data_IF_828259445765
#
_entry.id   IF_828259445765
#
_cell.length_a   1.000
_cell.length_b   1.000
_cell.length_c   1.000
_cell.angle_alpha   90.00
_cell.angle_beta   90.00
_cell.angle_gamma   90.00
#
_symmetry.space_group_name_H-M   'P 1'
#
loop_
_entity.id
_entity.type
_entity.pdbx_description
1 polymer ?
#
# COMPACT_ATOMS: atom_id res chain seq x y z
N UNK A 1 -10.35 20.91 25.56
CA UNK A 1 -12.36 21.20 25.85
C UNK A 1 -13.12 22.39 25.23
N UNK A 2 -12.65 22.55 23.60
CA UNK A 2 -13.69 23.42 23.73
C UNK A 2 -14.20 23.18 21.95
N UNK A 3 -13.83 21.88 21.81
CA UNK A 3 -14.49 21.67 20.19
C UNK A 3 -16.23 20.92 20.41
N UNK A 4 -16.43 20.14 21.82
CA UNK A 4 -17.88 19.99 22.30
C UNK A 4 -18.78 20.73 22.45
N UNK A 5 -18.81 21.77 22.13
CA UNK A 5 -19.94 22.75 22.70
C UNK A 5 -20.37 23.50 20.95
N UNK A 6 -19.17 23.18 19.91
CA UNK A 6 -20.41 23.58 18.86
C UNK A 6 -20.63 22.59 18.26
N UNK A 7 -20.65 21.51 18.26
CA UNK A 7 -21.74 20.11 17.68
C UNK A 7 -23.32 20.40 18.76
N UNK A 8 -22.81 20.73 20.02
CA UNK A 8 -24.75 20.77 20.41
C UNK A 8 -25.23 21.84 20.20
N UNK A 9 -24.39 23.12 19.51
CA UNK A 9 -25.80 24.33 19.07
C UNK A 9 -25.80 23.66 17.78
N UNK A 10 -25.71 23.13 16.70
CA UNK A 10 -25.97 22.51 15.72
C UNK A 10 -27.06 21.65 15.66
N UNK A 11 -27.28 20.60 16.52
CA UNK A 11 -28.44 19.88 16.68
C UNK A 11 -29.62 20.33 17.27
N UNK A 12 -29.73 22.01 17.61
CA UNK A 12 -30.65 22.53 18.29
C UNK A 12 -31.35 23.40 16.92
N UNK A 13 -31.02 22.84 15.94
CA UNK A 13 -31.53 23.89 15.17
C UNK A 13 -32.04 22.79 13.81
N UNK A 14 -32.41 21.68 13.41
CA UNK A 14 -33.49 20.73 12.92
C UNK A 14 -35.21 21.03 13.26
N UNK A 15 -35.41 22.14 12.94
CA UNK A 15 -37.06 22.15 12.47
C UNK A 15 -37.33 20.90 12.36
N UNK A 16 -38.33 20.38 12.54
CA UNK A 16 -39.22 19.29 11.90
C UNK A 16 -40.09 19.47 11.01
N UNK A 17 -40.13 18.87 9.60
CA UNK A 17 -41.02 19.47 8.73
C UNK A 17 -42.38 18.76 9.15
N UNK A 18 -43.51 19.71 8.83
CA UNK A 18 -45.08 19.57 9.59
C UNK A 18 -45.42 18.17 9.01
N UNK A 19 -45.85 17.67 9.56
CA UNK A 19 -46.70 15.80 9.08
C UNK A 19 -47.22 15.95 8.06
N UNK A 20 -47.38 17.13 7.41
CA UNK A 20 -48.46 16.56 6.23
C UNK A 20 -47.49 16.91 5.18
N UNK A 21 -46.26 17.46 4.99
CA UNK A 21 -45.45 17.92 4.11
C UNK A 21 -45.46 16.88 2.79
N UNK A 22 -44.91 15.59 2.98
CA UNK A 22 -45.18 14.68 2.09
C UNK A 22 -46.42 14.68 1.56
N UNK A 23 -47.67 14.72 2.48
CA UNK A 23 -48.83 14.79 1.81
C UNK A 23 -48.95 16.00 0.39
N UNK A 24 -48.77 17.18 1.19
CA UNK A 24 -48.83 18.15 0.00
C UNK A 24 -47.87 18.35 -1.09
N UNK A 25 -46.83 17.53 -1.03
CA UNK A 25 -45.87 17.47 -2.13
C UNK A 25 -46.37 16.42 -3.07
N UNK A 26 -47.06 15.13 -2.50
CA UNK A 26 -47.82 14.16 -3.39
C UNK A 26 -48.77 14.45 -4.62
N UNK A 27 -49.55 16.06 -3.78
CA UNK A 27 -50.57 16.41 -4.14
C UNK A 27 -50.70 17.19 -5.31
N UNK A 28 -49.25 17.88 -5.16
CA UNK A 28 -48.54 18.92 -6.11
C UNK A 28 -48.18 18.49 -7.59
N UNK A 29 -47.93 16.98 -7.79
CA UNK A 29 -47.25 16.49 -8.65
C UNK A 29 -48.77 16.26 -9.93
N UNK A 30 -48.52 16.75 -10.59
CA UNK A 30 -49.83 16.31 -12.23
C UNK A 30 -49.39 14.35 -12.44
N UNK A 31 -50.67 14.16 -12.23
CA UNK A 31 -50.67 12.86 -12.77
C UNK A 31 -50.61 12.50 -14.35
N UNK A 32 -49.34 11.57 -15.25
CA UNK A 32 -49.38 11.54 -16.69
C UNK A 32 -50.34 10.42 -17.19
N UNK A 33 -51.11 10.62 -18.53
CA UNK A 33 -51.95 9.72 -18.32
C UNK A 33 -50.76 8.38 -18.96
N UNK A 34 -51.64 7.09 -18.26
CA UNK A 34 -50.94 5.98 -18.87
C UNK A 34 -51.13 5.30 -20.62
N UNK A 35 -50.34 5.79 -21.43
CA UNK A 35 -50.83 5.26 -22.32
C UNK A 35 -49.57 3.74 -22.48
N UNK A 36 -49.85 2.69 -22.76
CA UNK A 36 -49.15 1.72 -22.77
C UNK A 36 -48.09 1.42 -24.05
N UNK A 37 -47.09 0.63 -23.33
CA UNK A 37 -45.87 0.59 -24.38
C UNK A 37 -46.33 -0.32 -25.79
N UNK A 38 -47.24 -0.95 -26.05
CA UNK A 38 -47.29 -1.81 -26.60
C UNK A 38 -47.82 -0.53 -28.18
N UNK A 39 -48.84 0.43 -28.11
CA UNK A 39 -48.65 1.43 -29.06
C UNK A 39 -48.65 2.09 -29.45
N UNK A 40 -47.07 2.49 -29.07
CA UNK A 40 -45.94 3.30 -29.75
C UNK A 40 -44.87 2.72 -30.60
N UNK A 41 -44.71 0.77 -30.58
CA UNK A 41 -44.13 0.49 -31.13
C UNK A 41 -44.50 -0.19 -32.69
N UNK A 42 -45.35 -0.09 -32.81
CA UNK A 42 -46.07 -0.16 -34.32
C UNK A 42 -46.17 1.02 -35.35
N UNK A 43 -45.53 2.09 -34.88
CA UNK A 43 -45.87 3.45 -35.67
C UNK A 43 -44.54 3.47 -36.23
N UNK A 44 -43.28 3.09 -36.37
CA UNK A 44 -41.75 2.83 -36.47
C UNK A 44 -41.57 1.16 -37.60
N UNK A 45 -42.82 0.92 -38.27
CA UNK A 45 -42.52 -0.04 -39.11
C UNK A 45 -43.00 0.32 -40.98
N UNK A 46 -42.07 0.76 -41.44
CA UNK A 46 -42.14 1.38 -43.02
C UNK A 46 -42.89 0.09 -43.72
N UNK A 47 -44.07 0.17 -44.53
CA UNK A 47 -44.63 -0.89 -45.43
C UNK A 47 -44.03 -0.83 -46.83
N UNK A 48 -42.34 -0.69 -46.98
CA UNK A 48 -42.07 -1.11 -48.51
C UNK A 48 -40.64 -1.86 -47.95
N UNK A 49 -40.58 -2.97 -48.62
CA UNK A 49 -39.58 -4.20 -49.14
C UNK A 49 -38.24 -3.83 -49.75
N UNK A 50 -37.37 -3.95 -49.36
CA UNK A 50 -35.96 -3.63 -49.58
C UNK A 50 -35.16 -2.75 -49.10
N UNK A 51 -34.55 -2.54 -48.38
CA UNK A 51 -33.02 -2.29 -48.00
C UNK A 51 -32.01 -2.52 -46.89
N UNK A 52 -30.63 -2.93 -47.26
CA UNK A 52 -29.72 -3.79 -46.17
C UNK A 52 -29.39 -3.11 -45.39
N UNK A 53 -30.26 -2.69 -44.27
CA UNK A 53 -29.70 -2.06 -42.92
C UNK A 53 -29.32 -3.01 -42.04
N UNK A 54 -29.92 -4.04 -41.80
CA UNK A 54 -29.81 -4.96 -40.18
C UNK A 54 -27.93 -5.62 -39.96
N UNK A 55 -27.41 -5.56 -41.21
CA UNK A 55 -25.98 -5.79 -41.01
C UNK A 55 -24.75 -4.56 -40.64
N UNK A 56 -25.37 -3.59 -40.88
CA UNK A 56 -24.97 -2.01 -40.49
C UNK A 56 -25.75 -1.91 -39.47
N UNK A 57 -26.79 -2.12 -39.16
CA UNK A 57 -26.99 -1.83 -37.16
C UNK A 57 -26.71 -2.90 -36.37
N UNK A 58 -26.28 -3.90 -36.60
CA UNK A 58 -25.74 -5.30 -36.01
C UNK A 58 -24.26 -4.62 -35.81
N UNK A 59 -23.39 -4.52 -36.90
CA UNK A 59 -22.15 -3.86 -36.95
C UNK A 59 -21.82 -2.70 -35.68
N UNK A 60 -22.56 -1.86 -35.86
CA UNK A 60 -22.36 -0.49 -35.30
C UNK A 60 -22.95 -1.05 -33.29
N UNK A 61 -24.15 -1.99 -33.13
CA UNK A 61 -24.15 -2.55 -32.00
C UNK A 61 -23.55 -3.17 -31.35
N UNK A 62 -22.77 -3.97 -31.99
CA UNK A 62 -21.55 -5.07 -31.83
C UNK A 62 -20.22 -3.70 -31.54
N UNK A 63 -20.54 -2.80 -32.36
CA UNK A 63 -18.94 -1.73 -32.06
C UNK A 63 -19.12 -1.18 -30.67
N UNK A 64 -20.73 -0.40 -30.07
CA UNK A 64 -21.10 0.31 -29.48
C UNK A 64 -21.00 -0.58 -27.92
N UNK A 65 -21.29 -2.23 -27.82
CA UNK A 65 -21.16 -3.06 -27.15
C UNK A 65 -19.75 -3.53 -26.79
N UNK A 66 -18.49 -3.66 -27.41
CA UNK A 66 -17.37 -3.55 -27.38
C UNK A 66 -16.42 -2.53 -27.37
N UNK A 67 -16.99 -1.37 -27.71
CA UNK A 67 -16.53 -0.12 -27.47
C UNK A 67 -17.07 0.39 -25.98
N UNK A 68 -18.25 -0.33 -25.40
CA UNK A 68 -18.92 -0.38 -24.20
C UNK A 68 -17.77 -0.58 -23.32
N UNK A 69 -17.37 -1.96 -23.48
CA UNK A 69 -16.53 -3.33 -22.81
C UNK A 69 -15.44 -2.18 -22.59
N UNK A 70 -15.25 -1.96 -23.47
CA UNK A 70 -13.61 -1.07 -23.26
C UNK A 70 -13.56 0.20 -22.94
N UNK A 71 -14.54 0.75 -22.91
CA UNK A 71 -14.98 2.55 -22.58
C UNK A 71 -16.01 2.33 -21.12
N UNK A 72 -16.48 1.44 -21.16
CA UNK A 72 -16.35 1.12 -19.42
C UNK A 72 -15.34 0.07 -18.50
N UNK A 73 -14.17 0.03 -18.98
CA UNK A 73 -13.08 0.00 -17.68
C UNK A 73 -13.51 0.93 -16.67
N UNK A 74 -14.77 0.89 -16.15
CA UNK A 74 -14.46 2.08 -14.96
C UNK A 74 -13.01 2.75 -14.85
N UNK A 75 -13.08 3.72 -14.19
CA UNK A 75 -11.69 4.37 -14.08
C UNK A 75 -11.95 3.42 -12.30
N UNK A 76 -10.14 3.09 -11.73
CA UNK A 76 -10.43 2.24 -11.06
C UNK A 76 -10.07 3.55 -9.94
N UNK A 77 -11.07 3.63 -9.33
CA UNK A 77 -11.11 4.06 -8.24
C UNK A 77 -9.66 3.82 -7.01
N UNK A 78 -8.42 4.03 -7.67
CA UNK A 78 -7.06 4.11 -6.54
C UNK A 78 -7.63 4.77 -5.12
N UNK A 79 -7.92 3.94 -4.38
CA UNK A 79 -8.28 4.42 -3.16
C UNK A 79 -7.73 5.04 -1.98
N UNK A 80 -7.37 5.69 -2.81
CA UNK A 80 -6.26 6.90 -1.45
C UNK A 80 -7.09 7.29 0.29
N UNK A 81 -6.01 6.54 0.89
CA UNK A 81 -6.28 6.80 2.49
C UNK A 81 -5.55 7.63 3.19
N UNK A 82 -6.74 8.52 4.04
CA UNK A 82 -5.96 9.85 4.36
C UNK A 82 -5.22 9.13 5.81
N UNK A 83 -4.43 9.91 5.97
CA UNK A 83 -2.88 9.62 6.81
C UNK A 83 -2.84 10.99 7.38
N UNK A 84 -2.65 11.19 9.06
CA UNK A 84 -2.46 12.34 9.69
C UNK A 84 -1.08 11.47 10.64
N UNK A 85 -0.05 12.30 10.10
CA UNK A 85 0.80 12.19 11.13
C UNK A 85 1.58 13.76 11.42
N UNK A 86 2.06 13.42 12.99
CA UNK A 86 2.34 14.45 13.58
C UNK A 86 4.08 14.51 14.65
N UNK A 87 4.27 15.41 14.80
CA UNK A 87 5.82 15.10 15.49
C UNK A 87 5.65 16.01 16.65
N UNK A 88 6.02 16.19 17.56
CA UNK A 88 6.58 17.04 18.62
C UNK A 88 7.85 17.68 18.71
N UNK A 89 8.17 18.64 17.94
CA UNK A 89 9.14 19.39 18.10
C UNK A 89 9.15 21.15 17.77
N UNK A 90 8.82 21.60 19.09
CA UNK A 90 8.65 22.88 19.94
C UNK A 90 9.98 24.03 19.02
N UNK A 91 10.82 23.62 19.22
CA UNK A 91 12.50 24.15 18.68
C UNK A 91 12.66 23.98 17.36
N UNK A 92 12.04 23.27 16.70
CA UNK A 92 12.63 23.56 15.17
C UNK A 92 11.85 24.60 14.93
N UNK A 93 12.30 24.65 12.95
CA UNK A 93 12.40 26.43 12.14
C UNK A 93 11.43 24.95 11.15
N UNK A 94 11.69 24.11 10.60
CA UNK A 94 11.17 22.91 9.65
C UNK A 94 11.20 21.64 9.91
N UNK A 95 9.62 21.03 9.59
CA UNK A 95 9.82 20.14 9.92
C UNK A 95 9.02 19.35 8.32
N UNK A 96 10.15 18.15 7.59
CA UNK A 96 9.69 17.57 6.77
C UNK A 96 9.19 16.11 7.02
N UNK A 97 8.38 15.63 5.95
CA UNK A 97 8.21 14.14 5.88
C UNK A 97 9.02 13.33 4.84
N UNK A 98 9.90 12.24 5.13
CA UNK A 98 10.87 11.72 3.54
C UNK A 98 10.50 10.11 3.88
N UNK A 99 10.31 9.57 2.66
CA UNK A 99 9.83 8.31 2.81
C UNK A 99 9.85 7.82 1.65
N UNK A 100 9.43 6.15 1.44
CA UNK A 100 9.49 5.81 0.01
C UNK A 100 8.03 6.31 -1.01
N UNK A 101 7.52 6.85 -0.08
CA UNK A 101 6.44 7.48 -1.51
C UNK A 101 6.88 9.15 -1.72
N UNK A 102 7.90 9.93 -0.68
CA UNK A 102 8.49 10.79 -1.38
C UNK A 102 9.75 10.67 -2.26
N UNK A 103 9.92 9.32 -2.64
CA UNK A 103 11.22 8.69 -3.08
C UNK A 103 12.70 8.97 -2.11
N UNK A 104 12.30 9.50 -1.07
CA UNK A 104 13.28 9.82 -0.28
C UNK A 104 13.55 11.18 0.08
N UNK A 105 12.66 12.42 -1.18
CA UNK A 105 13.36 13.39 -1.50
C UNK A 105 13.04 14.36 -0.67
N UNK A 106 13.51 15.92 -0.08
CA UNK A 106 12.83 17.03 1.08
C UNK A 106 12.30 17.52 0.44
N UNK A 107 11.38 18.12 0.57
CA UNK A 107 10.38 19.59 0.19
C UNK A 107 9.61 19.13 -0.46
N UNK A 108 9.12 17.81 -0.59
CA UNK A 108 7.64 17.55 -1.64
C UNK A 108 6.74 17.79 -0.18
N UNK A 109 7.25 17.19 1.02
CA UNK A 109 5.81 17.11 2.07
C UNK A 109 6.58 17.78 3.50
N UNK A 110 5.51 19.04 3.75
CA UNK A 110 6.09 20.01 4.57
C UNK A 110 5.52 19.75 5.65
N UNK A 111 5.81 19.93 6.64
CA UNK A 111 4.69 19.68 8.23
C UNK A 111 4.35 21.27 8.20
N UNK A 112 2.95 21.79 9.14
CA UNK A 112 2.91 22.60 9.26
C UNK A 112 2.81 23.03 10.65
N UNK A 113 3.83 23.70 11.39
CA UNK A 113 3.68 23.80 12.60
C UNK A 113 5.00 25.25 12.90
N UNK A 114 5.50 24.68 14.40
CA UNK A 114 4.77 23.64 15.42
C UNK A 114 3.66 24.74 15.82
N UNK A 115 2.08 24.27 16.47
CA UNK A 115 1.27 24.27 17.31
C UNK A 115 1.75 25.61 18.55
N UNK A 116 0.59 25.81 18.91
CA UNK A 116 1.09 26.34 20.24
C UNK A 116 1.09 25.30 21.40
N UNK A 117 1.23 24.11 21.34
CA UNK A 117 1.61 23.06 22.04
C UNK A 117 2.94 22.54 21.53
N UNK A 118 3.33 23.02 20.22
CA UNK A 118 4.92 21.88 20.02
C UNK A 118 4.53 20.73 19.11
N UNK A 119 3.46 20.83 18.50
CA UNK A 119 2.92 19.77 17.62
C UNK A 119 3.39 20.23 16.20
N UNK A 120 4.30 19.68 15.26
CA UNK A 120 3.87 20.01 13.82
C UNK A 120 3.31 18.75 12.84
N UNK A 121 2.16 19.04 12.00
CA UNK A 121 1.09 18.06 11.58
C UNK A 121 1.05 18.14 10.23
N UNK A 122 0.84 17.34 9.59
CA UNK A 122 0.60 17.27 8.00
C UNK A 122 -0.42 16.06 7.89
N UNK A 123 -1.50 16.32 7.05
CA UNK A 123 -2.39 15.66 6.45
C UNK A 123 -2.09 14.95 4.66
N UNK A 124 -1.62 13.56 4.97
CA UNK A 124 -1.68 13.09 3.27
C UNK A 124 -2.68 12.34 2.82
N UNK A 125 -2.73 11.89 1.70
CA UNK A 125 -3.26 10.88 1.34
C UNK A 125 -2.49 9.79 0.20
N UNK A 126 -2.73 8.56 0.94
CA UNK A 126 -1.31 7.46 0.16
C UNK A 126 -2.36 6.21 -0.09
N UNK A 127 -1.65 5.57 -1.08
CA UNK A 127 -2.49 4.47 -1.65
C UNK A 127 -2.18 3.58 -0.20
N UNK A 128 -2.89 2.41 -0.40
CA UNK A 128 -2.97 1.36 0.09
C UNK A 128 -1.24 0.98 0.31
N UNK A 129 -0.12 0.17 0.72
CA UNK A 129 1.02 -0.02 0.92
C UNK A 129 1.63 -0.27 1.81
N UNK A 130 2.74 -0.51 1.83
CA UNK A 130 3.90 0.00 3.02
C UNK A 130 4.56 0.80 2.65
N UNK A 131 4.82 1.36 3.97
CA UNK A 131 5.96 2.74 3.46
C UNK A 131 6.99 3.28 5.02
N UNK A 132 8.09 3.17 4.54
CA UNK A 132 9.26 3.60 5.45
C UNK A 132 9.41 5.21 4.89
N UNK A 133 9.41 5.47 6.73
CA UNK A 133 9.55 7.46 6.81
C UNK A 133 10.67 7.37 7.74
N UNK A 134 10.97 9.02 7.72
CA UNK A 134 11.00 9.66 8.92
C UNK A 134 11.06 11.02 9.04
N UNK A 135 10.90 11.82 9.90
CA UNK A 135 11.25 12.90 9.56
C UNK A 135 12.01 13.82 9.70
N UNK A 136 12.37 14.88 8.96
CA UNK A 136 13.15 15.62 8.55
C UNK A 136 13.18 16.93 9.39
N UNK A 137 13.64 17.27 10.37
CA UNK A 137 13.97 18.53 11.33
C UNK A 137 15.43 19.32 10.86
N UNK A 138 14.88 20.43 10.76
CA UNK A 138 15.79 21.75 10.21
C UNK A 138 16.98 21.27 9.13
N UNK A 139 16.38 19.95 8.09
CA UNK A 139 17.25 19.82 7.00
C UNK A 139 18.56 18.68 7.31
N UNK A 140 18.68 18.33 8.51
CA UNK A 140 19.73 17.42 8.91
C UNK A 140 19.42 16.30 9.80
N UNK A 141 18.34 16.72 10.83
CA UNK A 141 18.37 15.44 12.14
C UNK A 141 16.81 14.65 11.78
N UNK A 142 17.54 13.91 11.50
CA UNK A 142 16.35 12.28 11.04
C UNK A 142 15.43 12.10 12.76
N UNK A 143 14.47 11.98 12.68
CA UNK A 143 13.59 11.68 13.63
C UNK A 143 12.24 10.59 13.35
N UNK A 144 12.29 9.17 13.60
CA UNK A 144 11.15 8.26 13.42
C UNK A 144 10.14 8.71 14.46
N UNK A 145 9.15 8.35 13.90
CA UNK A 145 7.81 8.37 14.46
C UNK A 145 7.82 7.32 15.53
N UNK A 146 7.44 7.79 16.75
CA UNK A 146 7.17 7.24 17.76
C UNK A 146 5.61 6.28 17.65
N UNK A 147 5.19 6.88 17.16
CA UNK A 147 3.05 6.54 17.21
C UNK A 147 3.32 5.29 15.83
N UNK A 148 4.66 5.28 14.84
CA UNK A 148 4.35 4.52 13.74
C UNK A 148 4.26 2.74 14.31
N UNK A 149 3.50 2.39 13.29
CA UNK A 149 3.68 0.37 13.26
C UNK A 149 4.53 -0.38 13.41
N UNK A 150 5.46 0.28 13.15
CA UNK A 150 7.29 -0.44 13.39
C UNK A 150 8.33 0.52 13.46
N UNK A 151 9.16 0.32 13.96
CA UNK A 151 10.65 0.59 13.93
C UNK A 151 11.57 -0.56 13.02
N UNK A 152 11.98 0.25 11.98
CA UNK A 152 12.87 -0.64 11.20
C UNK A 152 13.82 -0.20 11.38
N UNK A 153 15.05 -1.13 11.50
CA UNK A 153 16.92 -0.90 11.27
C UNK A 153 16.87 -0.21 9.57
N UNK A 154 17.23 0.82 9.36
CA UNK A 154 17.66 1.51 7.73
C UNK A 154 18.94 0.78 7.19
N UNK A 155 19.81 0.18 8.27
CA UNK A 155 21.35 -0.19 7.49
C UNK A 155 21.96 0.51 7.20
N UNK A 156 22.32 1.76 8.01
CA UNK A 156 22.65 3.30 7.71
C UNK A 156 23.04 3.60 9.14
N UNK A 157 22.62 2.71 10.09
CA UNK A 157 23.04 3.13 11.77
C UNK A 157 21.96 3.90 12.44
N UNK A 158 20.76 4.16 12.06
CA UNK A 158 19.49 4.65 12.21
C UNK A 158 18.34 3.90 12.23
N UNK A 159 16.92 4.49 12.25
CA UNK A 159 15.67 3.72 12.57
C UNK A 159 14.92 4.29 11.55
N UNK A 160 14.07 3.87 10.80
CA UNK A 160 12.66 4.39 9.84
C UNK A 160 11.84 3.64 10.52
N UNK A 161 10.21 4.71 10.61
CA UNK A 161 9.10 4.43 10.91
C UNK A 161 8.70 3.80 9.94
N UNK A 162 7.46 2.57 9.97
CA UNK A 162 6.85 1.73 8.67
C UNK A 162 5.26 2.07 8.99
N UNK A 163 4.48 2.73 7.88
CA UNK A 163 3.28 2.70 7.60
C UNK A 163 2.73 1.40 7.18
N UNK A 164 1.79 1.49 7.48
CA UNK A 164 0.65 -0.23 6.55
C UNK A 164 -0.17 0.28 6.21
N UNK A 165 -0.78 0.80 5.31
CA UNK A 165 -1.92 1.25 4.85
C UNK A 165 -2.98 0.25 3.90
N UNK A 166 -4.24 -0.50 4.88
CA UNK A 166 -4.75 -0.86 3.72
C UNK A 166 -6.26 -0.77 3.57
N UNK A 167 -6.63 -0.28 1.99
CA UNK A 167 -7.84 -0.49 1.80
C UNK A 167 -9.01 -0.99 2.36
N UNK A 168 -8.83 -2.32 2.60
CA UNK A 168 -9.45 -3.44 3.40
C UNK A 168 -10.43 -4.09 2.18
N UNK A 169 -10.22 -3.86 0.90
CA UNK A 169 -10.87 -4.06 -0.56
C UNK A 169 -9.99 -4.78 -1.31
N UNK A 170 -8.53 -4.85 -1.62
CA UNK A 170 -7.77 -5.06 -2.22
C UNK A 170 -6.53 -5.57 -1.75
N UNK A 171 -5.85 -7.28 -1.91
CA UNK A 171 -4.82 -7.15 -1.63
C UNK A 171 -3.76 -6.49 -2.30
N UNK A 172 -2.52 -5.67 -1.87
CA UNK A 172 -1.90 -4.63 -2.31
C UNK A 172 -1.46 -4.43 -4.17
N UNK A 173 -2.77 -3.91 -4.82
CA UNK A 173 -2.69 -3.71 -6.21
C UNK A 173 -2.34 -2.42 -6.65
N UNK A 174 -1.30 -1.99 -6.38
CA UNK A 174 -0.35 -1.37 -7.63
C UNK A 174 1.12 -1.50 -7.77
N UNK A 175 1.57 -2.65 -8.50
CA UNK A 175 2.68 -2.35 -8.82
C UNK A 175 3.46 -0.96 -9.71
N UNK A 176 3.65 -0.51 -9.33
CA UNK A 176 4.29 0.79 -9.61
C UNK A 176 5.89 -0.14 -10.59
N UNK A 177 5.53 -0.75 -11.45
CA UNK A 177 6.37 -1.16 -12.23
C UNK A 177 7.63 -0.04 -12.99
N UNK A 178 8.62 0.07 -12.11
CA UNK A 178 9.50 0.70 -12.91
C UNK A 178 10.73 0.49 -13.84
N UNK A 179 9.91 0.74 -15.21
CA UNK A 179 10.39 0.35 -16.63
C UNK A 179 12.13 0.78 -16.47
N UNK A 180 12.80 0.49 -17.16
CA UNK A 180 14.00 0.71 -17.35
C UNK A 180 14.20 2.15 -18.45
N UNK A 181 13.17 2.05 -18.88
CA UNK A 181 12.88 4.09 -19.68
C UNK A 181 12.67 4.88 -18.74
N UNK A 182 11.98 4.58 -17.18
CA UNK A 182 12.12 5.61 -16.16
C UNK A 182 13.51 5.47 -15.32
N UNK A 183 13.97 4.29 -15.49
CA UNK A 183 15.50 4.36 -14.89
C UNK A 183 16.07 4.93 -15.65
N UNK A 184 16.27 5.00 -17.34
CA UNK A 184 17.38 5.54 -18.12
C UNK A 184 17.08 7.37 -17.77
N UNK A 185 15.72 7.86 -17.19
CA UNK A 185 15.49 9.06 -17.39
C UNK A 185 15.63 9.72 -16.06
N UNK A 186 15.51 8.77 -14.89
CA UNK A 186 16.31 9.18 -13.34
C UNK A 186 17.26 9.44 -13.38
N UNK A 187 18.19 8.05 -14.46
CA UNK A 187 19.41 7.98 -13.66
C UNK A 187 20.49 9.06 -14.23
N UNK A 188 20.02 9.72 -15.40
CA UNK A 188 20.46 11.06 -15.70
C UNK A 188 20.28 12.00 -14.70
N UNK A 189 19.78 12.00 -13.75
CA UNK A 189 18.88 13.45 -12.84
C UNK A 189 19.94 13.09 -11.52
N UNK A 190 20.30 12.11 -11.19
CA UNK A 190 21.25 11.68 -10.24
C UNK A 190 22.94 12.00 -10.08
N UNK A 191 22.74 12.57 -8.97
CA UNK A 191 24.21 12.57 -8.43
C UNK A 191 25.22 11.32 -8.91
N UNK A 192 26.20 12.21 -9.60
CA UNK A 192 27.78 11.46 -10.37
C UNK A 192 28.24 9.80 -9.18
N UNK A 193 27.83 10.23 -7.69
CA UNK A 193 27.71 9.29 -6.90
C UNK A 193 27.18 8.21 -7.06
N UNK A 194 25.65 8.39 -7.66
CA UNK A 194 24.89 7.53 -7.25
C UNK A 194 25.15 6.60 -9.05
N UNK A 195 25.05 7.44 -10.01
CA UNK A 195 25.41 6.74 -11.06
C UNK A 195 26.55 5.66 -10.92
N UNK A 196 27.49 6.07 -10.28
CA UNK A 196 29.09 4.93 -10.56
C UNK A 196 28.52 3.80 -9.14
N UNK A 197 27.70 4.25 -8.59
CA UNK A 197 27.05 3.06 -7.72
C UNK A 197 25.99 1.45 -8.76
N UNK A 198 24.95 2.23 -9.16
CA UNK A 198 23.77 2.16 -9.78
C UNK A 198 24.61 1.18 -11.06
N UNK A 199 25.44 1.86 -12.20
CA UNK A 199 25.98 1.55 -13.67
C UNK A 199 26.55 -0.02 -13.30
N UNK A 200 27.33 -0.28 -13.15
CA UNK A 200 27.66 -1.54 -12.86
C UNK A 200 26.79 -2.49 -12.35
N UNK A 201 25.61 -2.17 -11.41
CA UNK A 201 25.12 -3.43 -11.11
C UNK A 201 23.79 -3.64 -11.83
N UNK A 202 23.31 -2.71 -12.97
CA UNK A 202 22.53 -3.37 -13.93
C UNK A 202 22.85 -3.86 -14.67
N UNK A 203 24.27 -3.12 -15.24
CA UNK A 203 24.32 -3.69 -16.72
C UNK A 203 25.18 -4.93 -16.35
N UNK A 204 25.76 -5.61 -15.66
CA UNK A 204 26.10 -7.21 -15.74
C UNK A 204 25.13 -7.86 -15.09
N UNK A 205 23.67 -7.30 -15.10
CA UNK A 205 22.34 -8.30 -14.48
C UNK A 205 21.68 -8.45 -15.50
N UNK A 206 21.93 -9.50 -16.32
CA UNK A 206 20.99 -10.13 -17.14
C UNK A 206 19.48 -10.54 -16.98
N UNK A 207 19.10 -10.38 -15.81
CA UNK A 207 17.51 -10.49 -15.30
C UNK A 207 17.25 -9.05 -15.15
N UNK A 208 17.65 -8.27 -15.44
CA UNK A 208 17.56 -6.62 -15.27
C UNK A 208 16.62 -6.24 -14.20
N UNK A 209 16.09 -6.90 -12.95
CA UNK A 209 15.16 -6.77 -12.20
C UNK A 209 15.92 -5.64 -11.62
N UNK A 210 15.03 -4.36 -11.95
CA UNK A 210 15.20 -2.74 -11.19
C UNK A 210 14.13 -2.74 -10.33
N UNK A 211 14.16 -3.41 -9.42
CA UNK A 211 13.51 -3.23 -8.03
C UNK A 211 13.30 -1.63 -7.72
N UNK A 212 12.54 -1.01 -7.91
CA UNK A 212 12.30 0.73 -7.36
C UNK A 212 12.94 0.77 -5.99
N UNK A 213 12.74 -0.18 -4.99
CA UNK A 213 13.18 -0.58 -3.95
C UNK A 213 15.09 -0.44 -4.11
N UNK A 214 15.81 -0.64 -4.81
CA UNK A 214 17.23 -1.15 -4.89
C UNK A 214 17.65 0.87 -5.04
N UNK A 215 16.57 1.81 -5.66
CA UNK A 215 16.99 2.96 -5.98
C UNK A 215 16.47 3.56 -4.79
N UNK A 216 15.10 3.43 -4.16
CA UNK A 216 14.99 4.25 -3.01
C UNK A 216 16.12 3.84 -1.99
N UNK A 217 16.76 2.70 -2.11
CA UNK A 217 17.43 2.92 -0.96
C UNK A 217 18.80 3.69 -1.16
N UNK A 218 19.59 3.66 -2.43
CA UNK A 218 20.17 5.17 -2.62
C UNK A 218 19.62 6.50 -2.55
N UNK A 219 18.69 6.55 -2.42
CA UNK A 219 18.15 8.20 -2.07
C UNK A 219 18.12 8.26 -0.84
N UNK A 220 17.41 7.18 -0.05
CA UNK A 220 17.37 7.58 1.14
C UNK A 220 18.76 7.48 1.73
N UNK A 221 20.27 6.75 1.62
CA UNK A 221 21.49 7.26 1.95
C UNK A 221 21.97 7.97 1.19
N UNK A 222 21.78 8.74 0.16
CA UNK A 222 22.11 10.00 -0.61
C UNK A 222 21.26 11.27 0.72
N UNK A 223 20.11 11.26 0.73
CA UNK A 223 19.73 12.07 2.31
C UNK A 223 20.32 12.37 3.62
N UNK A 224 20.23 11.04 3.52
CA UNK A 224 21.17 11.03 4.76
C UNK A 224 23.03 11.24 4.83
N UNK A 225 22.60 11.61 3.88
CA UNK A 225 24.88 11.82 3.44
C UNK A 225 25.90 10.64 3.79
N UNK A 226 25.18 9.07 3.38
CA UNK A 226 25.79 8.28 4.13
C UNK A 226 27.30 8.11 3.04
N UNK A 227 27.96 7.76 3.76
CA UNK A 227 29.73 7.33 3.32
C UNK A 227 29.34 6.46 2.35
N UNK A 228 30.01 6.76 0.99
CA UNK A 228 30.04 6.20 -0.44
C UNK A 228 30.33 4.64 -0.49
N UNK A 229 31.04 3.81 0.41
CA UNK A 229 31.36 2.66 1.06
C UNK A 229 30.10 1.83 1.40
N UNK A 230 29.59 2.61 2.78
CA UNK A 230 28.77 1.92 3.04
C UNK A 230 27.28 2.32 2.34
N UNK A 231 27.52 3.30 1.38
CA UNK A 231 26.18 3.22 0.24
C UNK A 231 25.83 2.60 -0.41
N UNK A 232 27.12 2.32 -1.17
CA UNK A 232 27.21 0.95 -2.21
C UNK A 232 27.09 -0.03 -1.30
N UNK A 233 27.37 -0.79 -0.31
CA UNK A 233 27.37 -2.03 0.81
C UNK A 233 25.80 -2.16 0.77
N UNK A 234 24.86 -1.25 0.88
CA UNK A 234 23.67 -1.30 1.43
C UNK A 234 22.61 -1.61 -0.14
N UNK A 235 23.29 -0.83 -0.81
CA UNK A 235 22.07 -1.32 -2.29
C UNK A 235 22.99 -2.49 -3.14
N UNK A 236 24.25 -2.80 -2.56
CA UNK A 236 24.44 -4.20 -3.12
C UNK A 236 23.53 -5.29 -2.34
N UNK A 237 23.84 -5.40 -0.95
CA UNK A 237 22.78 -6.56 -0.17
C UNK A 237 21.45 -6.00 -0.43
N UNK A 238 20.38 -4.88 -0.58
CA UNK A 238 19.40 -4.86 -1.26
C UNK A 238 19.34 -5.35 -2.40
N UNK A 239 19.88 -5.27 -3.71
CA UNK A 239 19.52 -6.15 -5.49
C UNK A 239 19.78 -7.57 -4.85
N UNK A 240 21.17 -8.17 -3.94
CA UNK A 240 21.01 -9.38 -3.56
C UNK A 240 19.91 -9.91 -2.76
N UNK A 241 19.55 -9.25 -2.06
CA UNK A 241 18.06 -9.74 -1.73
C UNK A 241 17.04 -10.63 -2.29
N UNK A 242 16.35 -9.00 -3.51
CA UNK A 242 15.75 -9.22 -4.36
C UNK A 242 16.62 -10.62 -5.38
N UNK A 243 17.37 -10.38 -5.57
CA UNK A 243 18.02 -11.71 -6.50
C UNK A 243 17.13 -13.21 -5.86
N UNK A 244 18.22 -13.32 -4.46
CA UNK A 244 17.70 -14.43 -3.75
C UNK A 244 15.86 -14.73 -3.61
N UNK A 245 14.99 -13.31 -2.94
CA UNK A 245 13.71 -13.87 -2.98
C UNK A 245 13.19 -14.33 -4.10
N UNK A 246 13.81 -14.11 -5.54
CA UNK A 246 13.37 -14.30 -7.09
C UNK A 246 14.08 -15.56 -7.06
N UNK A 247 15.08 -16.26 -6.38
CA UNK A 247 15.02 -17.71 -6.85
C UNK A 247 14.70 -18.61 -5.85
N UNK A 248 13.92 -18.05 -4.39
CA UNK A 248 13.45 -18.69 -3.50
C UNK A 248 12.01 -18.72 -4.25
N UNK A 249 11.28 -18.00 -4.83
CA UNK A 249 10.16 -17.76 -5.57
C UNK A 249 9.97 -18.72 -6.35
N UNK A 250 11.13 -18.87 -7.28
CA UNK A 250 11.08 -19.82 -8.50
C UNK A 250 11.26 -20.94 -8.01
N UNK A 251 11.71 -21.23 -6.67
CA UNK A 251 11.80 -23.03 -6.79
C UNK A 251 10.65 -23.58 -5.93
N UNK A 252 9.55 -22.35 -5.98
CA UNK A 252 8.38 -22.97 -5.22
C UNK A 252 7.57 -22.76 -6.17
N UNK A 253 6.27 -22.77 -5.80
CA UNK A 253 4.70 -22.44 -6.81
C UNK A 253 4.61 -20.88 -6.70
N UNK A 254 5.46 -19.95 -6.62
CA UNK A 254 5.23 -18.42 -6.92
C UNK A 254 5.75 -17.95 -7.33
N UNK A 255 6.51 -18.54 -8.34
CA UNK A 255 7.23 -17.51 -9.18
C UNK A 255 6.88 -16.74 -10.35
N UNK A 256 5.64 -17.92 -11.13
CA UNK A 256 5.00 -16.80 -11.91
C UNK A 256 3.42 -15.60 -11.74
N UNK A 257 4.30 -15.55 -10.47
CA UNK A 257 3.19 -14.53 -9.83
C UNK A 257 4.21 -13.13 -9.69
N UNK A 258 5.44 -13.25 -9.92
CA UNK A 258 6.51 -12.15 -9.80
C UNK A 258 6.58 -11.29 -10.62
N UNK A 259 5.74 -11.32 -11.91
CA UNK A 259 5.72 -10.49 -13.00
C UNK A 259 4.44 -9.75 -13.58
N UNK A 260 3.66 -10.41 -12.35
CA UNK A 260 1.97 -9.72 -12.52
C UNK A 260 1.67 -9.35 -11.10
N UNK A 261 1.75 -9.74 -10.24
CA UNK A 261 2.14 -8.76 -8.62
C UNK A 261 3.43 -9.14 -7.79
N UNK A 262 4.35 -8.50 -8.11
CA UNK A 262 6.08 -8.26 -7.22
C UNK A 262 5.30 -7.89 -5.18
N UNK A 263 4.35 -8.11 -5.02
CA UNK A 263 3.73 -7.37 -3.67
C UNK A 263 4.70 -8.98 -3.34
N UNK A 264 5.17 -10.43 -2.95
CA UNK A 264 5.30 -11.28 -2.60
C UNK A 264 6.94 -11.40 -2.96
N UNK A 265 7.50 -10.85 -4.07
CA UNK A 265 8.67 -10.48 -3.94
C UNK A 265 9.26 -9.61 -3.08
N UNK A 266 8.87 -8.31 -3.24
CA UNK A 266 8.93 -7.36 -2.48
C UNK A 266 9.24 -8.02 -0.87
N UNK A 267 8.24 -8.17 -0.39
CA UNK A 267 8.05 -8.89 1.06
C UNK A 267 9.14 -10.03 1.63
N UNK A 268 9.28 -10.88 0.33
CA UNK A 268 10.33 -11.95 0.78
C UNK A 268 11.56 -11.24 0.85
N UNK A 269 12.11 -10.03 -0.32
CA UNK A 269 13.12 -9.61 -0.38
C UNK A 269 13.81 -8.92 1.19
N UNK A 270 12.55 -8.06 1.34
CA UNK A 270 12.95 -7.30 2.56
C UNK A 270 13.18 -8.04 3.71
N UNK A 271 12.45 -9.61 4.22
CA UNK A 271 12.73 -10.10 4.90
C UNK A 271 13.81 -10.86 5.35
N UNK A 272 14.43 -11.24 3.52
CA UNK A 272 15.90 -11.69 3.52
C UNK A 272 16.95 -10.49 3.81
N UNK A 273 16.52 -9.34 3.77
CA UNK A 273 17.46 -8.29 3.86
C UNK A 273 17.36 -8.24 5.71
N UNK A 274 16.33 -8.03 6.02
CA UNK A 274 16.37 -7.55 7.57
C UNK A 274 16.84 -8.97 8.29
N UNK A 275 17.03 -9.95 7.47
CA UNK A 275 18.44 -11.21 8.03
C UNK A 275 17.22 -12.46 8.77
N UNK A 276 16.08 -12.50 7.77
CA UNK A 276 15.22 -13.58 8.03
C UNK A 276 15.95 -14.77 7.29
N UNK A 277 15.99 -16.05 8.03
CA UNK A 277 16.67 -16.88 7.48
C UNK A 277 15.69 -17.55 6.28
N UNK A 278 16.72 -18.02 4.95
CA UNK A 278 15.68 -18.48 3.89
C UNK A 278 15.66 -19.54 4.49
N UNK A 279 15.62 -20.47 4.55
CA UNK A 279 14.97 -21.91 5.01
C UNK A 279 13.87 -21.81 5.71
N UNK A 280 13.56 -20.78 6.80
CA UNK A 280 11.91 -20.32 7.46
C UNK A 280 11.41 -19.79 6.52
N UNK A 281 11.68 -18.78 5.33
CA UNK A 281 11.08 -18.61 4.77
C UNK A 281 10.25 -19.66 3.42
N UNK A 282 11.17 -20.82 3.12
CA UNK A 282 10.57 -21.55 2.21
C UNK A 282 10.02 -22.58 2.86
N UNK A 283 10.27 -22.87 3.70
CA UNK A 283 9.09 -23.26 4.77
C UNK A 283 7.66 -22.52 5.00
N UNK A 284 7.49 -21.33 5.03
CA UNK A 284 6.14 -20.74 5.11
C UNK A 284 5.77 -21.14 3.82
N UNK A 285 6.42 -20.77 2.66
CA UNK A 285 6.08 -20.47 1.01
C UNK A 285 5.56 -22.21 1.04
N UNK A 286 6.35 -23.27 1.50
CA UNK A 286 5.47 -24.48 1.33
C UNK A 286 4.53 -24.91 2.18
N UNK A 287 4.58 -24.19 3.32
CA UNK A 287 3.19 -24.57 3.87
C UNK A 287 2.16 -24.23 3.12
N UNK A 288 2.42 -22.67 2.54
CA UNK A 288 1.48 -22.07 1.82
C UNK A 288 0.83 -22.64 0.54
N UNK A 289 1.50 -23.56 -0.16
CA UNK A 289 0.94 -24.31 -1.02
C UNK A 289 -0.44 -24.42 -1.49
N UNK A 290 -1.25 -23.48 -2.29
CA UNK A 290 -2.69 -22.67 -3.02
C UNK A 290 -3.21 -21.70 -2.25
N UNK A 291 -2.51 -21.01 -1.41
CA UNK A 291 -2.45 -19.57 -1.35
C UNK A 291 -2.61 -18.69 -2.08
N UNK A 292 -3.24 -17.42 -1.89
CA UNK A 292 -2.86 -16.55 -2.75
C UNK A 292 -1.62 -15.79 -2.40
N UNK A 293 -0.93 -14.70 -3.53
CA UNK A 293 0.59 -14.43 -3.17
C UNK A 293 0.67 -13.19 -1.77
N UNK A 294 -0.93 -12.45 -2.09
CA UNK A 294 -1.08 -11.40 -0.80
C UNK A 294 -1.37 -11.84 0.91
N UNK A 295 -1.94 -13.30 0.73
CA UNK A 295 -2.22 -14.26 1.56
C UNK A 295 -0.32 -14.35 2.33
N UNK A 296 0.77 -14.61 1.71
CA UNK A 296 1.64 -14.99 2.01
C UNK A 296 2.23 -14.20 2.22
N UNK A 297 2.31 -12.72 1.57
CA UNK A 297 3.01 -11.37 1.60
C UNK A 297 2.38 -11.36 3.37
N UNK A 298 1.61 -10.83 3.42
CA UNK A 298 0.89 -10.92 4.89
C UNK A 298 1.40 -11.38 5.93
N UNK A 299 2.10 -12.74 5.69
CA UNK A 299 2.05 -13.44 6.69
C UNK A 299 3.76 -13.38 6.74
N UNK A 300 4.48 -12.71 6.02
CA UNK A 300 5.78 -12.41 5.79
C UNK A 300 6.67 -11.55 6.21
N UNK A 301 5.17 -10.50 6.00
CA UNK A 301 5.12 -9.24 6.88
C UNK A 301 5.03 -9.21 8.62
N UNK A 302 3.79 -10.14 8.87
CA UNK A 302 3.92 -10.39 10.10
C UNK A 302 5.08 -11.12 10.55
N UNK A 303 5.29 -11.93 9.85
CA UNK A 303 7.20 -12.59 10.72
C UNK A 303 7.76 -11.67 11.06
N UNK A 304 8.13 -10.67 9.84
CA UNK A 304 9.14 -9.72 10.14
C UNK A 304 9.40 -8.78 11.34
N UNK A 305 7.13 -8.05 11.24
CA UNK A 305 7.70 -7.30 12.19
C UNK A 305 7.70 -8.10 13.71
N UNK A 306 6.79 -9.28 13.75
CA UNK A 306 7.26 -10.21 14.78
C UNK A 306 8.61 -10.45 15.39
N UNK A 307 9.37 -10.40 14.49
CA UNK A 307 11.07 -10.52 14.92
C UNK A 307 11.50 -9.49 15.35
N UNK A 308 11.34 -8.31 14.51
CA UNK A 308 11.60 -6.78 15.47
C UNK A 308 11.06 -6.49 16.58
N UNK A 309 10.04 -7.10 16.89
CA UNK A 309 9.83 -6.74 18.57
C UNK A 309 9.45 -7.98 19.09
N UNK A 310 10.92 -8.98 19.13
CA UNK A 310 11.43 -9.86 20.03
C UNK A 310 10.95 -11.12 19.82
N UNK A 311 9.81 -11.83 18.83
CA UNK A 311 9.31 -13.06 19.38
C UNK A 311 10.13 -14.07 18.80
N UNK A 312 10.34 -14.92 19.49
CA UNK A 312 11.30 -16.33 19.27
C UNK A 312 11.14 -16.87 17.89
N UNK A 313 12.28 -17.11 17.52
CA UNK A 313 12.21 -17.59 16.02
C UNK A 313 11.46 -19.42 15.70
N UNK A 314 11.38 -19.84 16.44
CA UNK A 314 10.64 -21.14 16.71
C UNK A 314 9.32 -20.66 16.99
N UNK A 315 9.17 -20.15 17.90
CA UNK A 315 7.17 -19.40 17.92
C UNK A 315 6.48 -18.78 17.14
N UNK A 316 7.70 -17.81 16.61
CA UNK A 316 7.38 -16.91 15.32
C UNK A 316 6.94 -17.80 13.95
N UNK A 317 7.78 -18.93 13.58
CA UNK A 317 7.51 -19.99 12.84
C UNK A 317 6.60 -20.71 12.67
N UNK A 318 5.55 -20.85 13.77
CA UNK A 318 4.70 -21.59 14.29
C UNK A 318 3.42 -20.46 13.98
N UNK A 319 3.97 -19.24 14.15
CA UNK A 319 2.10 -18.08 14.22
C UNK A 319 1.93 -17.90 12.83
N UNK A 320 3.54 -17.87 11.98
CA UNK A 320 3.18 -17.72 10.47
C UNK A 320 2.36 -19.11 9.78
N UNK A 321 2.74 -20.34 10.09
CA UNK A 321 2.20 -21.48 9.51
C UNK A 321 1.03 -21.92 10.46
N UNK A 322 0.62 -21.23 11.48
CA UNK A 322 -0.93 -21.07 11.75
C UNK A 322 -1.76 -20.69 11.03
N UNK A 323 -1.46 -19.30 10.89
CA UNK A 323 -1.83 -18.33 9.90
C UNK A 323 -2.23 -18.88 8.41
N UNK A 324 -1.65 -19.79 7.85
CA UNK A 324 -1.57 -20.34 6.67
C UNK A 324 -2.49 -21.51 6.72
N UNK A 325 -2.32 -21.98 7.59
CA UNK A 325 -3.22 -23.69 8.19
C UNK A 325 -4.37 -23.24 8.25
N UNK A 326 -4.74 -21.86 9.36
CA UNK A 326 -6.28 -21.50 9.33
C UNK A 326 -6.73 -20.68 7.94
N UNK A 327 -5.89 -20.38 6.86
CA UNK A 327 -6.78 -19.93 5.92
C UNK A 327 -7.19 -18.37 6.39
N UNK A 328 -6.67 -17.81 6.92
CA UNK A 328 -6.68 -16.30 7.18
C UNK A 328 -6.12 -15.70 6.03
N UNK A 329 -7.18 -14.49 6.10
CA UNK A 329 -7.33 -12.84 5.30
C UNK A 329 -6.24 -12.27 5.73
N UNK A 330 -5.66 -11.44 4.74
CA UNK A 330 -4.46 -10.51 5.19
C UNK A 330 -5.18 -9.54 6.16
N UNK A 331 -6.74 -9.02 6.76
CA UNK A 331 -6.96 -7.90 7.67
C UNK A 331 -7.12 -9.33 8.92
N UNK A 332 -6.99 -10.36 8.81
CA UNK A 332 -7.10 -10.79 9.79
C UNK A 332 -5.91 -11.56 10.59
N UNK A 333 -5.01 -11.48 9.36
CA UNK A 333 -3.24 -11.80 9.77
C UNK A 333 -2.44 -10.50 10.68
N UNK A 334 -3.02 -8.87 10.59
CA UNK A 334 -3.31 -7.81 10.85
C UNK A 334 -3.35 -8.02 11.94
N UNK A 335 -4.93 -8.37 12.01
CA UNK A 335 -5.34 -8.86 13.61
C UNK A 335 -4.47 -9.41 14.30
N UNK A 336 -3.94 -10.40 14.29
CA UNK A 336 -2.84 -11.37 14.92
C UNK A 336 -1.94 -10.33 15.24
N UNK A 337 -1.18 -9.89 13.98
CA UNK A 337 -0.02 -8.98 14.54
C UNK A 337 0.00 -8.24 15.41
N UNK A 338 -1.20 -7.16 15.25
CA UNK A 338 -1.61 -5.98 16.33
C UNK A 338 -1.93 -6.76 17.64
N UNK A 339 -2.07 -7.80 17.91
CA UNK A 339 -2.92 -8.69 19.77
C UNK A 339 -1.50 -8.94 19.78
N UNK A 340 -0.42 -9.91 19.13
CA UNK A 340 0.72 -10.35 19.64
C UNK A 340 1.69 -9.22 19.63
N UNK A 341 1.97 -8.47 19.32
CA UNK A 341 2.60 -6.70 19.87
C UNK A 341 2.03 -6.44 20.46
N UNK A 342 1.19 -6.10 21.06
CA UNK A 342 0.29 -5.52 22.49
C UNK A 342 0.80 -6.47 23.53
N UNK A 343 0.56 -7.98 23.38
CA UNK A 343 0.86 -8.89 24.24
C UNK A 343 2.57 -8.79 24.54
N UNK A 344 3.28 -9.02 23.77
CA UNK A 344 4.86 -9.11 24.01
C UNK A 344 4.98 -7.27 24.23
N UNK A 345 4.58 -6.35 24.33
CA UNK A 345 4.58 -5.59 25.11
C UNK A 345 4.34 -5.27 26.30
N UNK A 346 3.46 -5.99 26.65
CA UNK A 346 3.26 -6.10 28.39
C UNK A 346 4.23 -7.29 29.04
N UNK A 347 5.35 -7.63 28.38
CA UNK A 347 5.62 -9.28 28.69
C UNK A 347 5.20 -10.60 28.89
N UNK A 348 4.37 -10.75 28.46
CA UNK A 348 3.71 -12.08 28.41
C UNK A 348 4.75 -12.84 27.80
N UNK A 349 4.48 -14.30 28.05
CA UNK A 349 5.43 -15.34 27.74
C UNK A 349 4.40 -15.67 25.95
N UNK A 350 6.41 -16.23 24.94
CA UNK A 350 5.86 -16.03 24.05
C UNK A 350 4.87 -17.41 23.12
N UNK A 351 5.10 -18.62 24.13
CA UNK A 351 4.32 -19.57 24.18
C UNK A 351 2.68 -19.67 24.52
N UNK A 352 2.72 -18.77 25.49
CA UNK A 352 1.20 -18.48 26.36
C UNK A 352 0.73 -17.37 25.29
N UNK A 353 1.12 -16.82 24.40
CA UNK A 353 0.41 -15.78 23.04
C UNK A 353 0.47 -16.36 22.14
N UNK A 354 1.09 -17.53 21.93
CA UNK A 354 0.20 -18.48 20.66
C UNK A 354 -0.47 -19.00 21.07
N UNK A 355 -0.51 -19.78 22.16
CA UNK A 355 -1.67 -20.36 22.86
C UNK A 355 -3.11 -19.73 22.83
N UNK A 356 -3.34 -18.85 22.98
CA UNK A 356 -4.34 -17.77 23.42
C UNK A 356 -5.05 -17.41 22.21
N UNK A 357 -3.79 -17.16 21.15
CA UNK A 357 -4.30 -16.87 19.71
C UNK A 357 -5.31 -17.93 19.26
N UNK A 358 -5.33 -18.91 19.45
CA UNK A 358 -6.28 -20.06 18.44
C UNK A 358 -6.90 -20.76 19.95
N UNK A 359 -7.33 -20.42 20.76
CA UNK A 359 -8.49 -20.85 21.53
C UNK A 359 -10.09 -19.38 21.11
#
# INVERSE_FOLDING_TARGET
MKSRDKLKRLESHQEKAPDDFVVRVMAALPEKPHLAWADRLKSFWPKRRFWPIPALAGALAMFLFVAGLTLFRSPEKSGLIPVVLDLYAPSANQVQLVGTFSNWMPGVFCLKGPDALGYWVIDIKLPPGRYEYTFLVNGSRLVPDDDGDALRADGFGHENSVLLLNDGLREFDQPCTFTLSEYATMSHSLPEQARSIMDPLFQNDPSNIVSKHVFLKLQEGILEKVRPDILKSAVHNRHAAFKKARTLLAETNYGASIETNPTLLNATAFALESGFDPSSIKDVLTAGKGKTSGQISAVIELGETLDYVGMAPETLLLIMKDCLLKNLAPRQIERVMEHVTEKLRKGDNHKAIRDELWV
#
